data_IF_658099691131
#
_entry.id   IF_658099691131
#
_cell.length_a   1.000
_cell.length_b   1.000
_cell.length_c   1.000
_cell.angle_alpha   90.00
_cell.angle_beta   90.00
_cell.angle_gamma   90.00
#
_symmetry.space_group_name_H-M   'P 1'
#
loop_
_entity.id
_entity.type
_entity.pdbx_description
1 polymer ?
#
# COMPACT_ATOMS: atom_id res chain seq x y z
N UNK A 1 -13.27 -0.29 20.32
CA UNK A 1 -13.34 1.53 20.42
C UNK A 1 -12.71 2.25 19.02
N UNK A 2 -13.32 2.75 18.61
CA UNK A 2 -12.48 2.84 17.11
C UNK A 2 -11.37 3.92 17.80
N UNK A 3 -10.41 3.79 16.69
CA UNK A 3 -8.90 3.85 17.36
C UNK A 3 -8.47 5.06 15.96
N UNK A 4 -7.62 5.86 16.59
CA UNK A 4 -7.28 7.07 15.15
C UNK A 4 -6.68 5.93 14.06
N UNK A 5 -6.35 4.99 14.02
CA UNK A 5 -6.72 4.26 12.87
C UNK A 5 -7.41 4.15 12.15
N UNK A 6 -9.03 3.86 12.45
CA UNK A 6 -9.73 3.81 11.70
C UNK A 6 -10.38 5.63 11.13
N UNK A 7 -9.92 6.48 12.18
CA UNK A 7 -10.44 7.66 11.53
C UNK A 7 -9.71 8.02 10.19
N UNK A 8 -7.89 7.77 9.85
CA UNK A 8 -7.09 7.67 9.18
C UNK A 8 -7.84 6.78 8.08
N UNK A 9 -7.99 5.45 8.10
CA UNK A 9 -8.39 4.17 6.84
C UNK A 9 -9.76 4.95 6.91
N UNK A 10 -10.45 5.64 7.14
CA UNK A 10 -12.26 6.17 6.33
C UNK A 10 -11.73 7.28 5.80
N UNK A 11 -10.99 8.24 6.42
CA UNK A 11 -9.95 9.53 5.43
C UNK A 11 -10.05 9.42 4.88
N UNK A 12 -8.78 8.50 4.42
CA UNK A 12 -8.29 8.45 2.90
C UNK A 12 -8.97 7.44 1.65
N UNK A 13 -10.33 6.19 2.33
CA UNK A 13 -11.08 6.06 1.66
C UNK A 13 -11.99 7.28 0.80
N UNK A 14 -12.55 8.07 1.76
CA UNK A 14 -12.88 9.49 1.13
C UNK A 14 -12.04 10.19 -0.05
N UNK A 15 -11.24 9.93 0.12
CA UNK A 15 -10.02 10.42 -0.89
C UNK A 15 -9.67 9.87 -1.92
N UNK A 16 -10.78 8.53 -2.18
CA UNK A 16 -10.44 7.55 -3.53
C UNK A 16 -9.33 6.38 -2.85
N UNK A 17 -8.96 6.33 -1.64
CA UNK A 17 -7.88 5.38 -1.61
C UNK A 17 -8.91 4.05 -1.15
N UNK A 18 -7.83 2.58 -2.06
CA UNK A 18 -8.36 1.25 -1.18
C UNK A 18 -7.62 1.09 0.08
N UNK A 19 -8.23 1.28 1.10
CA UNK A 19 -7.22 0.68 2.57
C UNK A 19 -7.79 -0.54 3.13
N UNK A 20 -6.19 -1.20 3.76
CA UNK A 20 -6.38 -2.26 4.57
C UNK A 20 -5.43 -1.73 5.96
N UNK A 21 -6.29 -2.42 7.15
CA UNK A 21 -6.01 -2.09 8.46
C UNK A 21 -4.88 -3.40 8.64
N UNK A 22 -3.64 -3.43 8.82
CA UNK A 22 -3.00 -3.74 9.79
C UNK A 22 -2.35 -4.44 11.02
N UNK A 23 -2.81 -5.05 11.95
CA UNK A 23 -2.32 -4.75 13.57
C UNK A 23 -1.69 -5.56 13.53
N UNK A 24 -0.43 -5.45 13.67
CA UNK A 24 0.87 -6.24 13.96
C UNK A 24 0.69 -7.01 15.31
N UNK A 25 1.17 -8.59 14.76
CA UNK A 25 0.49 -9.21 16.04
C UNK A 25 1.16 -9.55 17.24
N UNK A 26 1.99 -8.90 17.51
CA UNK A 26 2.30 -8.50 18.73
C UNK A 26 2.58 -7.57 19.19
N UNK A 27 2.47 -7.20 20.61
CA UNK A 27 2.69 -5.63 21.01
C UNK A 27 4.39 -5.90 21.31
N UNK A 28 5.08 -5.30 20.51
CA UNK A 28 6.45 -5.65 20.60
C UNK A 28 6.65 -4.72 21.63
N UNK A 29 7.29 -4.77 22.94
CA UNK A 29 8.16 -4.09 23.82
C UNK A 29 9.39 -3.43 22.85
N UNK A 30 10.06 -2.21 23.54
CA UNK A 30 10.58 -1.33 22.84
C UNK A 30 12.49 -2.28 22.17
N UNK A 31 12.59 -3.46 22.37
CA UNK A 31 13.72 -4.00 21.95
C UNK A 31 13.79 -5.03 21.15
N UNK A 32 12.30 -5.94 20.88
CA UNK A 32 12.07 -6.76 19.54
C UNK A 32 10.80 -6.93 19.02
N UNK A 33 10.99 -5.02 18.39
CA UNK A 33 10.35 -4.62 17.23
C UNK A 33 10.56 -5.21 15.76
N UNK A 34 10.14 -5.87 15.55
CA UNK A 34 10.07 -6.68 13.94
C UNK A 34 9.18 -6.79 13.47
N UNK A 35 8.65 -6.41 12.14
CA UNK A 35 7.75 -7.41 11.46
C UNK A 35 7.89 -8.61 11.02
N UNK A 36 6.74 -9.66 10.75
CA UNK A 36 7.25 -10.76 10.19
C UNK A 36 7.75 -10.74 8.80
N UNK A 37 8.20 -11.35 8.33
CA UNK A 37 8.51 -11.71 6.21
C UNK A 37 6.95 -11.74 6.13
N UNK A 38 5.91 -12.22 6.48
CA UNK A 38 4.68 -12.60 6.16
C UNK A 38 4.14 -10.99 6.17
N UNK A 39 4.18 -10.11 7.55
CA UNK A 39 3.90 -8.86 7.27
C UNK A 39 3.86 -7.79 6.62
N UNK A 40 5.45 -8.18 6.43
CA UNK A 40 6.07 -7.11 5.34
C UNK A 40 6.08 -7.79 3.15
N UNK A 41 5.38 -8.71 3.56
CA UNK A 41 4.78 -9.39 2.47
C UNK A 41 3.21 -9.09 2.13
N UNK A 42 2.87 -8.83 3.15
CA UNK A 42 1.57 -8.35 3.03
C UNK A 42 1.31 -7.00 2.22
N UNK A 43 2.18 -6.12 3.20
CA UNK A 43 2.51 -4.30 3.25
C UNK A 43 2.85 -4.19 1.54
N UNK A 44 3.72 -4.96 1.13
CA UNK A 44 4.37 -5.08 -0.19
C UNK A 44 3.19 -5.37 -1.54
N UNK A 45 2.46 -5.65 -1.03
CA UNK A 45 0.80 -6.00 -1.72
C UNK A 45 0.30 -4.74 -2.53
N UNK A 46 0.29 -3.30 -1.34
CA UNK A 46 -0.33 -2.13 -2.01
C UNK A 46 0.84 -1.00 -2.01
N UNK A 47 0.27 -0.07 -2.54
CA UNK A 47 0.91 1.38 -3.19
C UNK A 47 2.22 2.09 -2.08
N UNK A 48 1.56 1.84 -0.78
CA UNK A 48 1.64 2.93 0.56
C UNK A 48 1.51 2.40 1.50
N UNK A 49 2.34 2.84 2.47
CA UNK A 49 1.89 1.93 3.59
C UNK A 49 1.70 3.51 4.79
N UNK A 50 1.41 3.29 5.85
CA UNK A 50 0.80 4.90 6.88
C UNK A 50 1.24 3.64 8.50
N UNK A 51 2.10 3.95 9.29
CA UNK A 51 2.50 3.40 9.96
C UNK A 51 2.07 4.16 11.38
N UNK A 52 1.01 4.00 12.05
CA UNK A 52 1.00 4.56 13.15
C UNK A 52 1.57 4.26 14.60
N UNK A 53 2.36 5.02 15.13
CA UNK A 53 3.45 4.58 16.31
C UNK A 53 3.23 5.31 17.32
N UNK A 54 3.51 4.97 18.87
CA UNK A 54 3.51 6.04 20.00
C UNK A 54 3.42 7.06 20.26
N UNK A 55 3.73 7.56 21.64
CA UNK A 55 3.66 9.08 22.06
C UNK A 55 4.92 9.71 22.48
N UNK A 56 5.90 8.40 22.08
CA UNK A 56 7.67 8.79 22.88
C UNK A 56 8.66 8.87 21.28
N UNK A 57 9.16 10.13 21.19
CA UNK A 57 10.22 10.12 20.00
C UNK A 57 11.26 9.05 20.13
N UNK A 58 11.91 8.80 21.46
CA UNK A 58 12.83 7.82 21.34
C UNK A 58 12.44 6.47 21.11
N UNK A 59 11.34 6.24 21.04
CA UNK A 59 10.76 4.64 20.80
C UNK A 59 9.89 4.76 19.49
N UNK A 60 9.71 5.83 19.15
CA UNK A 60 9.87 6.00 17.65
C UNK A 60 10.84 6.06 16.36
N UNK A 61 12.12 6.88 17.03
CA UNK A 61 13.19 6.09 16.18
C UNK A 61 13.82 4.63 16.40
N UNK A 62 13.64 4.07 17.41
CA UNK A 62 14.12 2.88 17.86
C UNK A 62 12.89 2.01 16.63
N UNK A 63 11.71 2.11 16.55
CA UNK A 63 10.62 1.12 15.62
C UNK A 63 11.23 1.86 14.02
N UNK A 64 11.94 2.44 13.51
CA UNK A 64 12.60 2.74 12.28
C UNK A 64 12.62 1.39 11.43
N UNK A 65 13.85 0.28 11.86
CA UNK A 65 13.86 -0.80 12.06
C UNK A 65 12.46 -1.79 11.17
N UNK A 66 11.53 -1.42 11.84
CA UNK A 66 10.38 -2.12 11.24
C UNK A 66 9.79 -1.88 9.97
N UNK A 67 10.57 -0.91 9.19
CA UNK A 67 10.37 -0.31 7.89
C UNK A 67 11.40 0.41 6.98
N UNK A 68 12.31 0.23 7.68
CA UNK A 68 13.80 0.37 6.79
C UNK A 68 13.84 -0.60 5.82
N UNK A 69 13.95 -1.82 5.57
CA UNK A 69 13.25 -2.69 3.98
C UNK A 69 11.87 -2.94 3.43
N UNK A 70 11.09 -1.98 3.64
CA UNK A 70 9.60 -1.89 2.84
C UNK A 70 9.99 -1.91 1.79
N UNK A 71 9.03 -2.81 0.66
CA UNK A 71 9.21 -2.38 -0.89
C UNK A 71 8.27 -1.28 -1.23
N UNK A 72 7.82 -0.82 -0.27
CA UNK A 72 6.67 0.45 -0.84
C UNK A 72 7.26 1.79 0.41
N UNK A 73 6.80 3.14 -0.06
CA UNK A 73 6.68 4.20 0.31
C UNK A 73 6.34 3.84 2.22
N UNK A 74 6.62 4.49 2.74
CA UNK A 74 6.66 4.67 4.49
C UNK A 74 6.16 5.84 4.82
N UNK A 75 4.94 5.98 5.50
CA UNK A 75 4.44 7.51 6.63
C UNK A 75 4.42 7.11 7.56
N UNK A 76 4.96 7.71 8.32
CA UNK A 76 5.39 7.57 9.98
C UNK A 76 4.20 8.70 10.72
N UNK A 77 3.44 8.14 11.47
CA UNK A 77 2.57 9.29 12.72
C UNK A 77 2.89 8.72 14.25
N UNK A 78 3.07 10.19 14.58
CA UNK A 78 3.33 10.02 15.90
C UNK A 78 2.88 11.16 16.79
N UNK A 79 2.92 10.97 18.07
CA UNK A 79 2.73 12.10 19.30
C UNK A 79 3.69 13.30 18.82
N UNK A 80 4.75 13.18 19.25
CA UNK A 80 5.74 14.49 19.02
C UNK A 80 5.31 15.28 18.04
N UNK A 81 5.50 16.78 17.95
CA UNK A 81 5.37 17.54 17.16
C UNK A 81 6.06 17.16 15.46
N UNK A 82 7.30 16.85 15.74
CA UNK A 82 8.42 16.66 14.74
C UNK A 82 9.28 15.01 15.02
N UNK A 83 9.60 14.67 14.33
CA UNK A 83 10.60 13.52 14.84
C UNK A 83 11.65 12.75 13.26
N UNK A 84 12.96 13.20 13.92
CA UNK A 84 14.17 13.29 12.87
C UNK A 84 13.97 11.69 12.53
N UNK A 85 13.28 11.50 10.77
CA UNK A 85 13.31 10.39 10.55
C UNK A 85 13.49 10.46 8.57
N UNK A 86 14.49 9.48 8.03
CA UNK A 86 14.45 10.01 6.36
C UNK A 86 13.02 9.19 6.00
N UNK A 87 12.06 8.39 6.53
CA UNK A 87 10.59 9.17 5.81
C UNK A 87 9.85 9.78 6.07
N UNK A 88 8.66 9.90 5.89
CA UNK A 88 7.60 11.11 6.12
C UNK A 88 7.20 11.27 7.11
N UNK A 89 7.21 11.90 7.93
CA UNK A 89 6.51 11.86 9.10
C UNK A 89 5.50 13.08 9.31
N UNK A 90 4.24 12.69 9.89
CA UNK A 90 2.82 13.62 10.53
C UNK A 90 2.79 13.47 12.15
N UNK A 91 3.19 14.26 12.85
CA UNK A 91 3.12 14.83 14.10
C UNK A 91 2.29 14.91 14.38
N UNK A 92 2.14 14.72 15.78
CA UNK A 92 0.72 15.16 16.73
C UNK A 92 -0.58 13.93 16.06
N UNK A 93 -0.61 12.83 15.64
CA UNK A 93 -1.16 11.85 15.84
C UNK A 93 0.05 10.59 16.25
N UNK A 94 -0.07 10.62 17.37
CA UNK A 94 -0.05 8.98 17.77
C UNK A 94 -1.07 8.21 18.42
N UNK A 95 -0.90 7.04 19.81
CA UNK A 95 -1.62 6.30 20.38
C UNK A 95 -2.51 7.44 21.11
N UNK A 96 -3.72 7.23 20.81
CA UNK A 96 -4.85 7.99 21.58
C UNK A 96 -6.45 7.10 21.52
N UNK A 97 -7.07 7.13 22.17
CA UNK A 97 -8.55 6.83 22.35
C UNK A 97 -9.17 7.23 21.68
N UNK A 98 -9.11 8.46 21.86
CA UNK A 98 -10.24 9.41 21.22
C UNK A 98 -10.31 9.70 19.48
N UNK A 99 -11.50 9.86 19.09
CA UNK A 99 -11.61 10.34 17.53
C UNK A 99 -11.02 11.54 16.95
N UNK A 100 -10.81 11.31 15.98
CA UNK A 100 -9.85 13.02 14.85
C UNK A 100 -10.95 13.66 13.91
N UNK A 101 -11.72 14.75 15.14
CA UNK A 101 -13.21 15.13 15.08
C UNK A 101 -12.42 16.47 14.98
N UNK A 102 -11.52 16.94 16.02
CA UNK A 102 -11.25 18.50 15.66
C UNK A 102 -10.79 19.03 14.38
N UNK A 103 -11.08 20.34 14.58
CA UNK A 103 -10.37 20.78 13.01
C UNK A 103 -8.81 20.58 12.63
N UNK A 104 -8.22 20.79 14.01
CA UNK A 104 -6.76 20.75 14.26
C UNK A 104 -6.61 19.24 13.33
N UNK A 105 -7.51 18.59 14.07
CA UNK A 105 -7.43 16.33 13.86
C UNK A 105 -7.75 16.91 11.84
N UNK A 106 -8.62 17.20 11.35
CA UNK A 106 -9.02 17.02 9.97
C UNK A 106 -7.40 17.75 9.19
N UNK A 107 -6.56 19.10 9.98
CA UNK A 107 -5.43 19.69 9.10
C UNK A 107 -4.29 18.43 9.11
N UNK A 108 -4.35 17.64 9.74
CA UNK A 108 -3.50 16.29 10.42
C UNK A 108 -3.50 15.43 9.54
N UNK A 109 -4.78 14.81 9.26
CA UNK A 109 -5.64 13.67 8.03
C UNK A 109 -5.14 14.21 6.48
N UNK A 110 -5.53 15.79 6.42
CA UNK A 110 -5.20 16.28 4.61
C UNK A 110 -3.54 16.27 5.18
N UNK A 111 -2.34 16.64 5.95
CA UNK A 111 -1.34 16.07 6.31
C UNK A 111 -0.91 14.81 5.97
N UNK A 112 -1.45 13.70 6.17
CA UNK A 112 -1.36 12.65 5.96
C UNK A 112 -1.59 12.19 4.24
N UNK A 113 -2.67 12.77 4.31
CA UNK A 113 -2.79 12.78 2.68
C UNK A 113 -2.02 13.40 1.53
N UNK A 114 -2.05 14.47 1.82
CA UNK A 114 -0.46 15.11 1.35
C UNK A 114 1.16 14.60 1.35
N UNK A 115 1.19 13.68 2.15
CA UNK A 115 2.03 13.20 1.96
C UNK A 115 2.43 11.57 1.08
N UNK A 116 0.99 11.04 1.32
CA UNK A 116 0.93 10.01 1.06
C UNK A 116 1.15 9.95 -0.85
N UNK A 117 0.18 11.63 -1.40
CA UNK A 117 -0.01 11.67 -2.54
C UNK A 117 1.34 12.28 -3.15
N UNK A 118 2.22 12.56 -2.49
CA UNK A 118 3.81 12.84 -2.65
C UNK A 118 4.98 11.87 -2.99
N UNK A 119 4.76 10.77 -2.00
CA UNK A 119 5.28 9.20 -2.08
C UNK A 119 5.12 8.74 -3.46
N UNK A 120 3.66 8.63 -3.59
CA UNK A 120 2.80 8.36 -5.12
C UNK A 120 3.43 8.75 -6.35
N UNK A 121 3.27 10.12 -5.82
CA UNK A 121 3.82 10.88 -7.48
C UNK A 121 5.69 10.45 -7.52
N UNK A 122 5.96 10.12 -6.38
CA UNK A 122 7.37 10.09 -6.75
C UNK A 122 7.63 8.52 -7.37
N UNK A 123 6.99 7.55 -6.65
CA UNK A 123 6.63 6.50 -7.48
C UNK A 123 6.54 6.19 -8.93
N UNK A 124 5.52 7.39 -9.35
CA UNK A 124 5.25 7.06 -10.04
C UNK A 124 6.08 7.80 -11.43
N UNK A 125 6.90 9.53 -11.29
CA UNK A 125 8.14 9.40 -11.61
C UNK A 125 8.93 8.43 -12.23
N UNK A 126 9.20 7.08 -10.65
CA UNK A 126 10.20 6.30 -11.07
C UNK A 126 9.48 5.34 -12.14
N UNK A 127 8.34 4.92 -11.82
CA UNK A 127 7.70 3.95 -13.30
C UNK A 127 7.59 4.81 -14.64
N UNK A 128 7.92 5.90 -14.80
CA UNK A 128 8.10 6.49 -16.22
C UNK A 128 9.46 7.01 -16.38
N UNK A 129 10.26 6.54 -15.88
CA UNK A 129 12.05 6.08 -16.20
C UNK A 129 12.26 4.67 -16.67
N UNK A 130 11.46 3.26 -16.32
CA UNK A 130 11.20 2.10 -17.12
C UNK A 130 9.94 2.03 -17.17
N UNK A 131 8.90 2.46 -18.52
CA UNK A 131 7.21 2.47 -18.08
C UNK A 131 7.12 0.89 -18.22
N UNK A 132 6.02 0.32 -17.22
CA UNK A 132 5.58 -0.56 -18.28
C UNK A 132 5.03 -1.28 -18.48
N UNK A 133 4.88 -2.66 -19.13
CA UNK A 133 4.43 -3.07 -21.04
C UNK A 133 3.19 -3.21 -21.07
N UNK A 134 2.39 -2.54 -20.31
CA UNK A 134 0.75 -2.61 -20.60
C UNK A 134 0.55 -1.70 -19.81
N UNK A 135 -0.36 -0.68 -19.94
CA UNK A 135 -1.25 0.26 -19.21
C UNK A 135 -2.20 -0.44 -18.01
N UNK A 136 -1.72 -0.15 -16.85
CA UNK A 136 -3.19 -0.94 -15.85
C UNK A 136 -4.42 -0.57 -15.71
N UNK A 137 -4.83 0.38 -16.66
CA UNK A 137 -6.16 1.21 -16.97
C UNK A 137 -6.82 0.44 -18.15
N UNK A 138 -5.77 0.10 -19.01
CA UNK A 138 -6.22 -0.24 -20.03
C UNK A 138 -6.07 -2.30 -20.29
N UNK A 139 -5.43 -3.07 -19.38
CA UNK A 139 -5.44 -3.98 -18.47
C UNK A 139 -6.48 -4.14 -17.56
N UNK A 140 -7.19 -3.67 -17.03
CA UNK A 140 -8.34 -3.32 -16.28
C UNK A 140 -9.25 -3.60 -16.93
N UNK A 141 -9.53 -2.47 -17.93
CA UNK A 141 -10.55 -2.30 -19.10
C UNK A 141 -10.76 -3.60 -20.36
N UNK A 142 -10.01 -4.28 -20.17
CA UNK A 142 -9.77 -6.05 -20.94
C UNK A 142 -10.63 -6.63 -19.73
N UNK A 143 -10.04 -6.83 -18.94
CA UNK A 143 -10.30 -8.04 -17.96
C UNK A 143 -11.51 -7.47 -17.43
N UNK A 144 -12.10 -6.23 -16.77
CA UNK A 144 -13.72 -6.24 -17.07
C UNK A 144 -14.59 -6.53 -18.30
N UNK A 145 -14.28 -6.52 -19.67
CA UNK A 145 -15.02 -6.75 -20.33
C UNK A 145 -14.89 -8.64 -20.60
N UNK A 146 -14.36 -8.89 -20.05
CA UNK A 146 -13.74 -10.82 -19.97
C UNK A 146 -14.71 -11.11 -18.54
N UNK A 147 -15.71 -10.02 -18.11
CA UNK A 147 -15.80 -10.80 -16.88
C UNK A 147 -15.37 -11.14 -15.55
N UNK A 148 -13.62 -10.57 -15.78
CA UNK A 148 -12.99 -10.95 -14.59
C UNK A 148 -13.30 -9.22 -13.22
N UNK A 149 -14.28 -9.17 -13.08
CA UNK A 149 -14.81 -8.23 -11.58
C UNK A 149 -15.23 -8.55 -10.32
N UNK A 150 -14.51 -7.85 -9.71
CA UNK A 150 -14.18 -6.63 -9.78
C UNK A 150 -12.65 -6.63 -9.42
N UNK A 151 -11.89 -5.97 -10.31
CA UNK A 151 -10.36 -5.58 -10.67
C UNK A 151 -10.17 -3.98 -9.84
N UNK A 152 -9.11 -4.34 -8.83
CA UNK A 152 -8.58 -2.75 -8.10
C UNK A 152 -7.47 -2.39 -8.94
N UNK A 153 -6.82 -0.64 -8.98
CA UNK A 153 -5.80 -0.69 -9.92
C UNK A 153 -4.50 -0.31 -8.75
N UNK A 154 -3.73 -0.45 -9.26
CA UNK A 154 -2.30 -0.46 -8.37
C UNK A 154 -1.61 0.45 -9.32
N UNK A 155 -0.53 1.01 -8.73
CA UNK A 155 0.61 1.94 -9.68
C UNK A 155 1.57 1.06 -10.50
N UNK A 156 2.17 -0.10 -10.42
CA UNK A 156 2.30 -1.34 -10.70
C UNK A 156 1.29 -2.17 -11.41
N UNK A 157 0.14 -2.53 -11.57
CA UNK A 157 -0.93 -3.60 -12.05
C UNK A 157 -1.73 -3.41 -11.13
N UNK A 158 -2.47 -4.73 -10.88
CA UNK A 158 -4.14 -5.16 -10.48
C UNK A 158 -4.04 -5.57 -9.94
N UNK A 159 -5.35 -5.63 -8.50
CA UNK A 159 -5.69 -6.66 -7.90
C UNK A 159 -7.06 -7.30 -8.34
N UNK A 160 -7.35 -8.66 -8.25
CA UNK A 160 -8.38 -9.31 -8.64
C UNK A 160 -9.37 -9.77 -7.43
N UNK A 161 -10.61 -9.63 -6.77
CA UNK A 161 -11.17 -9.69 -5.87
C UNK A 161 -11.89 -10.90 -6.14
N UNK A 162 -10.86 -11.81 -7.01
CA UNK A 162 -11.81 -13.31 -7.20
C UNK A 162 -10.47 -14.68 -6.53
N UNK A 163 -10.78 -15.92 -6.38
CA UNK A 163 -10.15 -16.87 -5.47
C UNK A 163 -9.20 -17.14 -6.81
N UNK A 164 -7.66 -17.07 -5.87
CA UNK A 164 -6.70 -17.34 -7.17
C UNK A 164 -6.45 -18.64 -7.59
N UNK A 165 -6.79 -19.46 -6.80
CA UNK A 165 -6.95 -20.87 -6.98
C UNK A 165 -8.05 -21.22 -8.62
N UNK A 166 -8.99 -20.45 -8.47
CA UNK A 166 -9.97 -20.60 -9.05
C UNK A 166 -9.77 -19.51 -10.94
N UNK A 167 -9.40 -18.83 -10.47
CA UNK A 167 -9.31 -17.70 -12.38
C UNK A 167 -7.76 -17.58 -12.47
N UNK A 168 -6.67 -18.05 -11.49
CA UNK A 168 -5.57 -17.48 -11.99
C UNK A 168 -4.74 -18.26 -13.40
N UNK A 169 -5.32 -19.23 -13.69
CA UNK A 169 -5.09 -19.86 -15.16
C UNK A 169 -5.54 -19.66 -16.63
N UNK A 170 -7.03 -18.93 -16.12
CA UNK A 170 -8.10 -17.76 -17.06
C UNK A 170 -7.51 -16.53 -17.22
N UNK A 171 -6.48 -16.03 -16.20
CA UNK A 171 -6.18 -14.89 -16.19
C UNK A 171 -4.81 -14.88 -16.84
N UNK A 172 -3.95 -15.81 -16.98
CA UNK A 172 -2.57 -16.05 -17.58
C UNK A 172 -2.91 -16.39 -18.77
N UNK A 173 -4.01 -17.12 -19.22
CA UNK A 173 -4.21 -17.27 -20.68
C UNK A 173 -4.93 -16.49 -21.41
N UNK A 174 -5.24 -15.04 -20.97
CA UNK A 174 -5.95 -14.01 -21.82
C UNK A 174 -5.18 -13.59 -22.54
N UNK A 175 -5.21 -13.74 -23.99
CA UNK A 175 -4.44 -13.04 -25.01
C UNK A 175 -4.39 -11.33 -25.04
N UNK A 176 -3.94 -11.10 -24.75
CA UNK A 176 -3.15 -9.34 -24.30
C UNK A 176 -2.33 -9.28 -25.99
N UNK A 177 -3.24 -8.11 -26.88
CA UNK A 177 -2.15 -8.15 -28.05
C UNK A 177 -2.35 -9.05 -29.26
N UNK A 178 -1.06 -9.83 -29.16
CA UNK A 178 -0.23 -10.65 -30.00
C UNK A 178 -0.06 -12.00 -28.92
N UNK A 179 0.57 -11.54 -27.66
CA UNK A 179 0.82 -12.27 -26.74
C UNK A 179 -0.28 -12.62 -25.52
N UNK A 180 0.43 -13.82 -24.58
CA UNK A 180 -0.76 -13.74 -23.55
C UNK A 180 0.06 -13.07 -22.47
N UNK A 181 -0.66 -12.55 -21.18
CA UNK A 181 -0.35 -12.00 -20.07
C UNK A 181 0.67 -12.45 -19.55
N UNK A 182 0.67 -13.74 -19.20
CA UNK A 182 2.18 -13.43 -18.78
C UNK A 182 3.48 -13.17 -19.10
N UNK A 183 3.74 -13.18 -19.98
CA UNK A 183 4.37 -12.36 -20.94
C UNK A 183 4.90 -11.03 -20.69
N UNK A 184 3.76 -10.21 -20.32
CA UNK A 184 3.53 -8.75 -19.78
C UNK A 184 3.77 -8.59 -17.98
N UNK A 185 3.33 -9.75 -17.48
CA UNK A 185 2.53 -9.59 -15.94
C UNK A 185 3.30 -11.04 -15.30
N UNK A 186 3.04 -10.90 -14.29
CA UNK A 186 3.48 -11.72 -13.18
C UNK A 186 1.77 -11.77 -12.28
N UNK A 187 1.59 -13.03 -12.42
CA UNK A 187 0.13 -13.61 -11.94
C UNK A 187 0.44 -14.38 -10.24
N UNK A 188 0.09 -13.98 -9.09
CA UNK A 188 0.59 -14.36 -7.89
C UNK A 188 -0.43 -14.42 -7.01
N UNK A 189 -0.40 -15.16 -6.23
CA UNK A 189 -1.50 -15.44 -5.17
C UNK A 189 -1.40 -14.00 -3.98
N UNK A 190 -2.10 -13.70 -3.75
CA UNK A 190 -2.48 -12.80 -2.63
C UNK A 190 -2.15 -13.07 -1.15
N UNK A 191 -1.97 -12.62 -0.27
CA UNK A 191 -2.28 -13.32 1.30
C UNK A 191 -3.55 -13.40 1.11
N UNK A 192 -4.59 -12.65 1.09
CA UNK A 192 -6.46 -12.82 1.04
C UNK A 192 -6.67 -14.24 0.39
N UNK A 193 -5.78 -14.58 -0.34
CA UNK A 193 -5.92 -15.67 -1.34
C UNK A 193 -6.41 -14.86 -2.96
N UNK A 194 -6.33 -13.87 -2.65
CA UNK A 194 -7.14 -13.26 -4.06
C UNK A 194 -6.04 -13.34 -5.50
N UNK A 195 -6.32 -12.61 -6.27
CA UNK A 195 -5.06 -12.53 -7.77
C UNK A 195 -4.71 -11.31 -7.83
N UNK A 196 -3.03 -11.19 -7.50
CA UNK A 196 -2.56 -9.76 -7.75
C UNK A 196 -1.46 -9.76 -9.34
N UNK A 197 -2.05 -8.97 -9.98
CA UNK A 197 -1.10 -8.70 -11.17
C UNK A 197 0.13 -7.77 -11.14
N UNK A 198 1.25 -8.09 -11.55
CA UNK A 198 2.09 -7.25 -11.41
C UNK A 198 2.94 -6.85 -12.84
N UNK A 199 2.12 -6.13 -13.37
CA UNK A 199 3.23 -5.53 -14.55
C UNK A 199 4.67 -5.39 -14.59
N UNK A 200 5.13 -5.76 -15.71
CA UNK A 200 6.77 -6.05 -15.81
C UNK A 200 7.10 -4.72 -16.82
N UNK A 201 8.26 -3.71 -16.24
CA UNK A 201 8.67 -3.02 -17.21
C UNK A 201 8.83 -3.40 -18.94
N UNK A 202 9.25 -2.60 -19.38
CA UNK A 202 9.52 -2.37 -21.01
C UNK A 202 10.88 -3.20 -20.69
N UNK A 203 12.09 -2.65 -20.06
CA UNK A 203 13.24 -3.54 -20.07
C UNK A 203 13.03 -5.04 -19.95
N UNK A 204 12.25 -5.21 -19.26
CA UNK A 204 12.14 -6.97 -18.67
C UNK A 204 11.71 -7.95 -19.54
N UNK A 205 11.12 -7.24 -20.71
CA UNK A 205 10.79 -7.98 -21.95
C UNK A 205 11.13 -8.27 -22.79
N UNK A 206 11.68 -7.31 -23.38
CA UNK A 206 12.75 -6.96 -24.51
C UNK A 206 14.01 -7.91 -24.33
#
# INVERSE_FOLDING_TARGET
>A
LPHPTCDIAEYLRRNGAFTSILSLGRGVGRRISQISAVEKRIIGEYDASVFILGNFEDCIKQKTKLFEDSSVPVIVTGGPESCDLECQYVGKIGRRVTRMRKVEDQKKLDMIVKSLVKCIEERRREIAEDPLSIDPIELKQQLESSDIKPAILRLDGLRIKLPYDECAERIMEMSISQNNLCHFAKVCKSFAGNVLIKILPESAIS
#
